data_IF_070375074235
#
_entry.id   IF_070375074235
#
_cell.length_a   1.000
_cell.length_b   1.000
_cell.length_c   1.000
_cell.angle_alpha   90.00
_cell.angle_beta   90.00
_cell.angle_gamma   90.00
#
_symmetry.space_group_name_H-M   'P 1'
#
loop_
_entity.id
_entity.type
_entity.pdbx_description
1 polymer ?
#
# COMPACT_ATOMS: atom_id res chain seq x y z
N UNK A 1 -33.91 17.92 19.56
CA UNK A 1 -33.76 17.45 18.06
C UNK A 1 -32.95 16.04 18.45
N UNK A 2 -33.36 14.88 18.15
CA UNK A 2 -33.07 13.71 18.34
C UNK A 2 -32.43 13.14 17.01
N UNK A 3 -30.74 12.98 17.25
CA UNK A 3 -29.59 12.68 15.82
C UNK A 3 -30.16 10.96 15.70
N UNK A 4 -31.00 10.91 14.63
CA UNK A 4 -30.74 9.73 14.69
C UNK A 4 -29.38 9.06 14.44
N UNK A 5 -29.38 7.44 15.12
CA UNK A 5 -28.55 6.54 14.53
C UNK A 5 -28.54 6.23 13.19
N UNK A 6 -27.53 6.19 12.80
CA UNK A 6 -27.45 5.77 11.21
C UNK A 6 -27.70 3.91 11.56
N UNK A 7 -28.67 3.68 11.22
CA UNK A 7 -28.94 1.98 10.85
C UNK A 7 -28.18 1.08 10.31
N UNK A 8 -27.16 0.39 11.24
CA UNK A 8 -26.61 -0.57 11.01
C UNK A 8 -27.13 -1.30 9.29
N UNK A 9 -26.21 -1.04 8.07
CA UNK A 9 -26.27 -1.71 7.16
C UNK A 9 -27.40 -3.14 6.79
N UNK A 10 -27.62 -2.93 6.02
CA UNK A 10 -28.45 -4.49 6.10
C UNK A 10 -27.70 -5.87 5.89
N UNK A 11 -28.23 -6.76 5.91
CA UNK A 11 -26.79 -7.97 6.21
C UNK A 11 -26.65 -8.40 4.70
N UNK A 12 -28.03 -7.72 3.50
CA UNK A 12 -27.16 -8.52 2.49
C UNK A 12 -26.29 -7.23 1.50
N UNK A 13 -25.92 -6.45 2.04
CA UNK A 13 -24.69 -5.41 1.67
C UNK A 13 -22.91 -5.80 2.54
N UNK A 14 -22.96 -6.54 2.77
CA UNK A 14 -21.58 -7.03 3.38
C UNK A 14 -21.42 -8.29 2.43
N UNK A 15 -20.16 -8.42 2.44
CA UNK A 15 -18.69 -9.23 1.69
C UNK A 15 -19.13 -10.50 2.52
N UNK A 16 -20.11 -11.67 2.56
CA UNK A 16 -20.21 -12.91 3.36
C UNK A 16 -19.11 -14.29 3.01
N UNK A 17 -18.95 -14.94 4.26
CA UNK A 17 -17.61 -15.93 3.99
C UNK A 17 -18.35 -17.00 2.81
N UNK A 18 -17.54 -17.30 2.00
CA UNK A 18 -17.91 -18.53 0.96
C UNK A 18 -18.57 -18.19 -0.46
N UNK A 19 -18.65 -16.21 -0.47
CA UNK A 19 -19.33 -15.83 -1.68
C UNK A 19 -18.13 -15.70 -3.11
N UNK A 20 -18.31 -15.93 -3.81
CA UNK A 20 -17.72 -15.82 -4.89
C UNK A 20 -16.91 -14.47 -5.02
N UNK A 21 -17.70 -13.57 -4.81
CA UNK A 21 -17.29 -11.67 -4.52
C UNK A 21 -16.50 -11.60 -3.39
N UNK A 22 -16.49 -12.44 -2.64
CA UNK A 22 -15.47 -12.20 -1.34
C UNK A 22 -13.86 -13.11 -1.53
N UNK A 23 -14.19 -13.92 -1.81
CA UNK A 23 -13.24 -14.45 -3.00
C UNK A 23 -12.09 -13.46 -3.73
N UNK A 24 -12.88 -13.21 -4.69
CA UNK A 24 -12.05 -12.05 -5.73
C UNK A 24 -11.65 -11.07 -5.40
N UNK A 25 -12.50 -10.06 -3.96
CA UNK A 25 -12.03 -9.15 -3.43
C UNK A 25 -10.69 -9.57 -2.85
N UNK A 26 -10.66 -10.82 -1.91
CA UNK A 26 -9.32 -10.79 -1.13
C UNK A 26 -8.31 -11.45 -2.00
N UNK A 27 -8.40 -12.33 -3.04
CA UNK A 27 -7.08 -12.30 -4.65
C UNK A 27 -6.78 -11.30 -4.79
N UNK A 28 -7.28 -10.16 -5.11
CA UNK A 28 -7.32 -8.67 -5.79
C UNK A 28 -6.44 -7.97 -4.46
N UNK A 29 -6.82 -8.00 -3.26
CA UNK A 29 -6.25 -7.34 -1.92
C UNK A 29 -4.97 -7.70 -1.83
N UNK A 30 -4.83 -9.14 -1.97
CA UNK A 30 -3.64 -10.12 -1.41
C UNK A 30 -2.74 -9.76 -2.96
N UNK A 31 -2.87 -9.76 -4.19
CA UNK A 31 -1.82 -9.51 -4.80
C UNK A 31 -1.48 -8.10 -4.83
N UNK A 32 -2.46 -6.71 -4.75
CA UNK A 32 -2.42 -5.83 -4.40
C UNK A 32 -0.99 -5.18 -3.50
N UNK A 33 -1.04 -6.10 -1.87
CA UNK A 33 -0.48 -6.25 -1.25
C UNK A 33 0.89 -6.71 -1.35
N UNK A 34 0.75 -8.05 -1.81
CA UNK A 34 2.12 -8.55 -2.60
C UNK A 34 2.88 -7.82 -3.10
N UNK A 35 2.29 -7.11 -4.23
CA UNK A 35 3.16 -6.48 -5.04
C UNK A 35 3.60 -4.90 -4.33
N UNK A 36 2.64 -4.66 -3.23
CA UNK A 36 3.30 -3.10 -2.64
C UNK A 36 4.40 -3.85 -2.18
N UNK A 37 4.43 -4.51 -1.33
CA UNK A 37 5.49 -5.09 -0.08
C UNK A 37 6.87 -5.46 -0.64
N UNK A 38 6.07 -6.42 -2.60
CA UNK A 38 7.56 -6.66 -3.18
C UNK A 38 8.55 -5.40 -3.74
N UNK A 39 7.79 -4.47 -4.52
CA UNK A 39 7.94 -3.49 -4.31
C UNK A 39 9.19 -2.38 -3.21
N UNK A 40 8.37 -2.70 -2.49
CA UNK A 40 9.30 -2.05 -1.22
C UNK A 40 10.58 -3.03 -0.92
N UNK A 41 10.42 -3.79 -0.83
CA UNK A 41 11.82 -4.77 -0.61
C UNK A 41 12.95 -5.26 -1.46
N UNK A 42 12.25 -5.36 -2.47
CA UNK A 42 13.04 -5.34 -3.99
C UNK A 42 14.24 -4.84 -3.43
N UNK A 43 14.67 -4.16 -2.84
CA UNK A 43 16.07 -3.34 -2.64
C UNK A 43 16.67 -3.66 -1.92
N UNK A 44 16.16 -4.46 -0.68
CA UNK A 44 17.32 -5.28 0.63
C UNK A 44 18.12 -5.77 -0.01
N UNK A 45 17.95 -6.87 -0.58
CA UNK A 45 19.31 -7.66 -1.32
C UNK A 45 20.27 -6.81 -2.62
N UNK A 46 20.28 -5.60 -2.85
CA UNK A 46 20.87 -4.83 -3.88
C UNK A 46 21.73 -3.56 -2.81
N UNK A 47 21.51 -3.73 -1.28
CA UNK A 47 22.44 -2.38 -0.93
C UNK A 47 23.76 -2.44 -0.77
N UNK A 48 24.20 -4.36 -0.59
CA UNK A 48 25.87 -4.27 -0.89
C UNK A 48 25.84 -3.70 -2.21
N UNK A 49 25.58 -3.78 -3.19
CA UNK A 49 25.58 -3.25 -4.22
C UNK A 49 25.86 -1.52 -4.38
N UNK A 50 24.57 -1.08 -3.87
CA UNK A 50 24.79 0.36 -3.67
C UNK A 50 26.18 1.07 -3.59
N UNK A 51 26.19 0.20 -2.23
CA UNK A 51 27.71 1.08 -1.35
C UNK A 51 29.02 0.91 -2.23
N UNK A 52 28.57 -0.15 -2.82
CA UNK A 52 29.67 -0.69 -4.39
C UNK A 52 29.71 0.43 -5.07
N UNK A 53 28.53 0.60 -6.04
CA UNK A 53 28.19 1.56 -7.21
C UNK A 53 28.65 2.98 -6.98
N UNK A 54 27.97 3.39 -5.86
CA UNK A 54 27.79 4.73 -5.85
C UNK A 54 28.69 4.98 -4.31
N UNK A 55 29.44 4.83 -3.91
CA UNK A 55 29.97 5.19 -2.51
C UNK A 55 30.03 5.56 -1.81
N UNK A 56 28.81 5.05 -1.48
CA UNK A 56 27.78 5.04 -0.32
C UNK A 56 28.63 3.98 1.49
N UNK A 57 28.23 4.47 2.49
CA UNK A 57 28.44 3.46 3.26
C UNK A 57 27.29 2.87 3.67
N UNK A 58 27.41 1.57 4.51
CA UNK A 58 26.06 0.54 4.51
C UNK A 58 24.72 1.10 5.33
N UNK A 59 25.31 2.00 6.14
CA UNK A 59 24.16 3.17 7.21
C UNK A 59 23.58 4.37 5.62
N UNK A 60 24.16 4.61 4.70
CA UNK A 60 23.69 5.41 3.99
C UNK A 60 22.73 4.51 2.87
N UNK A 61 23.01 3.90 2.67
CA UNK A 61 22.53 2.72 1.62
C UNK A 61 21.29 2.47 2.28
N UNK A 62 20.57 2.18 3.11
CA UNK A 62 19.55 1.92 4.23
C UNK A 62 18.51 2.70 3.63
N UNK A 63 19.34 3.81 3.51
CA UNK A 63 18.53 5.09 3.22
C UNK A 63 17.47 4.86 2.23
N UNK A 64 17.31 4.04 0.76
CA UNK A 64 17.06 3.93 0.03
C UNK A 64 15.46 3.33 0.43
N UNK A 65 15.88 2.55 1.79
CA UNK A 65 14.72 1.07 1.94
C UNK A 65 13.58 2.68 3.15
N UNK A 66 14.62 3.11 3.97
CA UNK A 66 14.50 3.91 5.38
C UNK A 66 12.76 4.93 5.03
N UNK A 67 13.72 5.84 3.95
CA UNK A 67 13.40 6.80 3.60
C UNK A 67 11.79 6.40 2.46
N UNK A 68 11.98 5.59 1.87
CA UNK A 68 10.47 4.94 1.13
C UNK A 68 9.49 4.30 2.38
N UNK A 69 9.84 3.63 3.52
CA UNK A 69 9.16 3.29 4.15
C UNK A 69 8.74 4.23 4.99
N UNK A 70 9.22 5.38 5.55
CA UNK A 70 8.94 6.38 6.14
C UNK A 70 8.10 7.50 5.62
N UNK A 71 8.03 7.65 4.31
CA UNK A 71 7.37 8.33 3.24
C UNK A 71 5.93 7.84 3.16
N UNK A 72 6.02 6.30 3.55
CA UNK A 72 4.57 5.29 3.15
C UNK A 72 4.15 5.45 4.14
N UNK A 73 4.43 5.12 5.65
CA UNK A 73 4.03 5.68 6.30
C UNK A 73 3.06 7.29 6.60
N UNK A 74 3.70 7.83 6.36
CA UNK A 74 3.31 9.48 6.44
C UNK A 74 2.09 9.43 5.07
N UNK A 75 2.44 8.90 4.25
CA UNK A 75 1.29 8.59 2.83
C UNK A 75 -0.24 8.30 3.18
N UNK A 76 0.08 6.76 3.69
CA UNK A 76 -1.10 5.60 4.67
C UNK A 76 -1.90 6.86 5.60
N UNK A 77 -1.41 7.42 6.23
CA UNK A 77 -1.87 8.13 7.35
C UNK A 77 -2.64 9.36 6.88
N UNK A 78 -1.71 10.59 5.74
CA UNK A 78 -3.15 11.25 5.17
C UNK A 78 -3.77 11.13 4.27
N UNK A 79 -3.85 9.49 3.29
CA UNK A 79 -4.67 8.75 2.47
C UNK A 79 -5.72 8.60 3.02
N UNK A 80 -5.56 7.98 4.77
CA UNK A 80 -6.38 8.02 5.85
C UNK A 80 -7.58 8.79 6.11
N UNK A 81 -6.82 10.23 6.30
CA UNK A 81 -7.81 11.09 6.59
C UNK A 81 -8.53 11.88 5.33
N UNK A 82 -8.76 11.38 4.48
CA UNK A 82 -8.85 12.11 3.10
C UNK A 82 -9.73 10.72 2.29
N UNK A 83 -9.52 9.62 2.62
CA UNK A 83 -10.50 8.01 1.94
C UNK A 83 -11.60 8.29 1.46
N UNK A 84 -12.45 8.72 2.73
CA UNK A 84 -14.16 8.67 2.85
C UNK A 84 -14.27 9.55 1.13
N UNK A 85 -13.42 10.30 0.52
CA UNK A 85 -14.19 11.33 -0.47
C UNK A 85 -13.76 10.26 -1.98
N UNK A 86 -12.81 9.75 -1.56
CA UNK A 86 -11.70 9.14 -2.75
C UNK A 86 -12.57 7.49 -3.18
N UNK A 87 -12.54 7.62 -4.61
CA UNK A 87 -13.09 6.72 -5.76
C UNK A 87 -11.64 5.16 -5.33
N UNK A 88 -12.00 4.46 -4.32
CA UNK A 88 -11.04 3.48 -4.08
C UNK A 88 -10.44 3.13 -4.93
N UNK A 89 -11.18 2.23 -5.76
CA UNK A 89 -10.46 1.78 -7.08
C UNK A 89 -9.86 2.46 -8.20
N UNK A 90 -10.08 3.35 -8.32
CA UNK A 90 -8.91 4.30 -8.70
C UNK A 90 -7.74 4.91 -8.23
N UNK A 91 -7.66 4.86 -6.85
CA UNK A 91 -6.34 5.25 -5.49
C UNK A 91 -5.97 4.05 -5.98
N UNK A 92 -6.12 2.83 -5.74
CA UNK A 92 -5.76 1.47 -5.55
C UNK A 92 -4.67 1.36 -6.78
N UNK A 93 -5.80 1.63 -7.68
CA UNK A 93 -5.05 1.41 -9.51
C UNK A 93 -3.50 2.25 -9.71
N UNK A 94 -3.77 3.52 -9.34
CA UNK A 94 -3.15 4.61 -9.76
C UNK A 94 -1.96 4.35 -8.66
N UNK A 95 -2.03 4.42 -7.83
CA UNK A 95 -0.64 3.77 -6.63
C UNK A 95 -0.35 2.74 -6.95
N UNK A 96 -0.70 1.54 -7.22
CA UNK A 96 -0.03 0.74 -7.86
C UNK A 96 0.80 1.18 -9.27
N UNK A 97 -0.26 2.01 -10.19
CA UNK A 97 1.02 2.22 -11.30
C UNK A 97 2.07 2.96 -11.35
N UNK A 98 1.62 3.83 -10.25
CA UNK A 98 2.96 5.07 -10.36
C UNK A 98 3.99 4.50 -9.27
N UNK A 99 3.80 3.91 -8.50
CA UNK A 99 4.46 2.55 -7.80
C UNK A 99 5.37 2.08 -8.89
N UNK A 100 4.91 1.25 -9.51
CA UNK A 100 5.37 0.25 -10.65
C UNK A 100 6.34 1.49 -11.52
N UNK A 101 5.62 2.46 -12.11
CA UNK A 101 6.65 2.97 -12.94
C UNK A 101 7.74 3.83 -12.14
N UNK A 102 7.70 4.25 -10.95
CA UNK A 102 8.90 4.76 -10.28
C UNK A 102 9.80 3.76 -9.73
N UNK A 103 9.72 3.04 -9.32
CA UNK A 103 10.66 1.77 -9.53
C UNK A 103 11.15 1.17 -10.84
N UNK A 104 10.55 1.76 -11.64
CA UNK A 104 10.95 1.37 -13.06
C UNK A 104 12.08 2.21 -12.98
N UNK A 105 11.44 3.38 -13.21
CA UNK A 105 12.62 4.73 -13.27
C UNK A 105 13.82 4.58 -12.30
N UNK A 106 13.65 4.07 -10.61
CA UNK A 106 14.35 3.76 -10.19
C UNK A 106 15.61 3.35 -10.42
N UNK A 107 15.35 1.76 -11.06
CA UNK A 107 16.28 0.88 -11.63
C UNK A 107 17.23 1.12 -12.75
N UNK A 108 17.31 2.86 -13.58
CA UNK A 108 17.99 3.64 -14.55
C UNK A 108 18.39 4.79 -13.48
N UNK A 109 18.25 4.99 -12.30
CA UNK A 109 18.93 6.48 -11.67
C UNK A 109 20.37 6.54 -11.78
N UNK A 110 20.79 7.55 -12.45
CA UNK A 110 22.22 8.03 -12.86
C UNK A 110 23.08 8.40 -11.38
N UNK A 111 22.36 8.83 -10.79
CA UNK A 111 22.98 8.90 -8.93
C UNK A 111 22.58 8.76 -8.11
N UNK A 112 23.06 8.74 -6.86
CA UNK A 112 22.40 8.07 -5.37
C UNK A 112 21.04 9.41 -4.97
N UNK A 113 21.23 10.41 -5.15
CA UNK A 113 19.88 11.62 -4.76
C UNK A 113 19.14 11.45 -5.28
N UNK A 114 19.38 10.95 -7.45
CA UNK A 114 18.25 10.86 -8.02
C UNK A 114 17.50 9.34 -7.63
N UNK A 115 18.13 8.25 -7.07
CA UNK A 115 17.81 7.17 -6.03
C UNK A 115 16.86 7.09 -5.46
N UNK A 116 17.13 8.06 -4.46
CA UNK A 116 16.46 8.34 -2.91
C UNK A 116 15.49 9.44 -3.49
N UNK A 117 15.67 10.23 -4.24
CA UNK A 117 14.19 10.92 -4.76
C UNK A 117 13.62 9.95 -4.91
N UNK A 118 13.27 9.19 -6.30
CA UNK A 118 12.31 8.42 -6.58
C UNK A 118 12.22 7.06 -5.60
N UNK A 119 12.86 6.76 -4.93
CA UNK A 119 12.29 5.85 -3.56
C UNK A 119 11.60 6.41 -2.82
N UNK A 120 11.74 7.94 -2.60
CA UNK A 120 10.89 8.63 -1.82
C UNK A 120 9.34 9.01 -2.39
N UNK A 121 9.30 9.39 -3.92
CA UNK A 121 8.24 9.57 -4.17
C UNK A 121 7.35 7.86 -4.43
N UNK A 122 8.03 6.86 -4.78
CA UNK A 122 7.90 5.51 -4.39
C UNK A 122 6.82 5.46 -3.31
N UNK A 123 7.71 5.91 -2.15
CA UNK A 123 6.86 5.23 -0.98
C UNK A 123 5.71 6.32 -0.68
N UNK A 124 5.45 7.79 -1.19
CA UNK A 124 4.30 8.25 -1.54
C UNK A 124 3.25 7.73 -2.17
N UNK A 125 3.72 6.83 -2.87
CA UNK A 125 2.60 6.38 -4.43
C UNK A 125 1.96 5.18 -3.89
N UNK A 126 3.01 4.69 -3.11
CA UNK A 126 2.48 3.49 -2.38
C UNK A 126 1.48 3.70 -1.18
N UNK A 127 1.40 4.65 -0.29
CA UNK A 127 0.07 4.78 0.78
C UNK A 127 -1.09 4.73 0.57
N UNK A 128 -1.55 4.74 -1.07
CA UNK A 128 -3.02 4.28 -1.30
C UNK A 128 -3.42 3.03 -1.50
N UNK A 129 -2.52 2.14 -1.60
CA UNK A 129 -2.66 0.77 -1.62
C UNK A 129 -3.45 0.71 -0.14
N UNK A 130 -2.82 0.04 1.14
CA UNK A 130 -2.72 -0.32 2.01
C UNK A 130 -4.17 0.53 3.09
N UNK A 131 -4.04 2.14 2.38
CA UNK A 131 -4.79 2.85 3.41
C UNK A 131 -6.19 2.58 2.70
N UNK A 132 -6.24 2.47 1.51
CA UNK A 132 -7.83 2.01 1.07
C UNK A 132 -7.98 0.43 1.10
N UNK A 133 -7.23 -0.09 0.92
CA UNK A 133 -7.31 -2.05 1.72
C UNK A 133 -7.87 -1.99 2.68
N UNK A 134 -7.34 -1.36 3.84
CA UNK A 134 -7.77 -1.35 5.04
C UNK A 134 -9.02 -0.99 5.28
N UNK A 135 -9.48 0.58 4.80
CA UNK A 135 -10.54 0.84 4.91
C UNK A 135 -11.91 -0.01 3.97
N UNK A 136 -11.50 -0.65 2.71
CA UNK A 136 -12.46 -1.70 2.13
C UNK A 136 -12.79 -2.89 2.90
N UNK A 137 -11.64 -3.26 3.64
CA UNK A 137 -11.86 -4.30 4.86
C UNK A 137 -12.92 -3.80 5.80
N UNK A 138 -12.82 -3.01 6.60
CA UNK A 138 -13.40 -2.68 7.18
C UNK A 138 -14.82 -2.36 7.43
N UNK A 139 -15.38 -2.05 6.16
CA UNK A 139 -16.53 -1.38 5.40
C UNK A 139 -17.11 -2.59 4.68
N UNK A 140 -16.82 -3.50 3.89
CA UNK A 140 -17.43 -4.57 3.42
C UNK A 140 -17.71 -5.96 3.57
N UNK A 141 -16.74 -6.14 4.71
CA UNK A 141 -16.68 -7.37 4.99
C UNK A 141 -17.36 -7.42 6.43
N UNK A 142 -18.08 -8.45 6.86
CA UNK A 142 -18.88 -8.65 7.74
C UNK A 142 -17.58 -9.11 9.35
N UNK A 143 -17.90 -7.93 10.33
CA UNK A 143 -17.49 -7.86 11.57
C UNK A 143 -16.87 -9.30 11.67
N UNK A 144 -17.24 -10.45 11.90
CA UNK A 144 -16.45 -12.17 12.42
C UNK A 144 -15.68 -12.64 11.31
N UNK A 145 -15.63 -12.15 9.93
CA UNK A 145 -15.05 -12.37 8.90
C UNK A 145 -13.39 -11.78 8.93
N UNK A 146 -14.02 -9.88 9.24
CA UNK A 146 -13.01 -9.24 9.70
C UNK A 146 -11.37 -9.59 10.21
N UNK A 147 -11.05 -10.31 11.20
CA UNK A 147 -10.21 -10.47 11.43
C UNK A 147 -9.14 -11.10 10.62
N UNK A 148 -10.05 -12.45 9.66
CA UNK A 148 -9.66 -13.08 8.98
C UNK A 148 -9.22 -12.49 7.41
N UNK A 149 -9.98 -11.84 7.46
CA UNK A 149 -9.46 -11.05 5.97
C UNK A 149 -8.51 -9.79 6.00
N UNK A 150 -8.02 -9.76 7.05
CA UNK A 150 -7.04 -8.34 7.33
C UNK A 150 -5.59 -9.11 7.77
N UNK A 151 -5.68 -10.54 8.02
CA UNK A 151 -4.55 -11.73 8.52
C UNK A 151 -4.58 -12.15 7.28
N UNK A 152 -4.80 -12.48 6.36
CA UNK A 152 -4.80 -12.57 4.58
C UNK A 152 -4.51 -11.56 3.47
N UNK A 153 -4.96 -10.90 4.37
CA UNK A 153 -4.30 -9.29 3.41
C UNK A 153 -2.22 -8.92 3.80
N UNK A 154 -2.42 -9.24 5.17
CA UNK A 154 -0.73 -8.76 5.51
C UNK A 154 -0.10 -9.95 5.53
N UNK A 155 -0.80 -11.06 5.81
CA UNK A 155 0.75 -12.06 5.44
C UNK A 155 1.07 -12.46 4.26
#
# INVERSE_FOLDING_TARGET
MSAAIPSPAAPSDYLVRGTPSLHRAQWALFAAGFSTFSLLYCVQPLMPLFTHEFGVSPAQSSLVLSLCTGLLAAAIFLVGLFSQSLPRKRVMTLSLAASALLGTVAAVAPDWHSLLALRALQGVAMGGVPAVAMAYLAEEVEPETLGLAMGLYIS
#
